data_IF_242964281410
#
_entry.id   IF_242964281410
#
_cell.length_a   1.000
_cell.length_b   1.000
_cell.length_c   1.000
_cell.angle_alpha   90.00
_cell.angle_beta   90.00
_cell.angle_gamma   90.00
#
_symmetry.space_group_name_H-M   'P 1'
#
loop_
_entity.id
_entity.type
_entity.pdbx_description
1 polymer ?
#
# COMPACT_ATOMS: atom_id res chain seq x y z
N UNK A 1 -11.89 7.35 23.89
CA UNK A 1 -10.31 7.36 23.38
C UNK A 1 -10.69 5.95 22.95
N UNK A 2 -11.61 4.82 23.23
CA UNK A 2 -11.89 3.59 23.03
C UNK A 2 -12.63 3.56 21.97
N UNK A 3 -13.42 4.83 21.80
CA UNK A 3 -14.77 4.61 20.63
C UNK A 3 -14.14 5.14 19.67
N UNK A 4 -12.95 6.20 19.46
CA UNK A 4 -12.45 6.75 18.21
C UNK A 4 -11.55 5.51 17.67
N UNK A 5 -11.24 5.00 18.04
CA UNK A 5 -10.59 3.24 18.01
C UNK A 5 -11.32 2.69 17.21
N UNK A 6 -12.88 2.21 17.48
CA UNK A 6 -13.78 1.31 17.09
C UNK A 6 -13.89 2.05 15.83
N UNK A 7 -14.01 3.09 15.94
CA UNK A 7 -14.54 3.84 14.51
C UNK A 7 -14.08 3.79 13.59
N UNK A 8 -12.05 4.23 13.87
CA UNK A 8 -11.17 4.02 13.04
C UNK A 8 -11.29 2.26 12.34
N UNK A 9 -11.19 1.36 13.54
CA UNK A 9 -11.26 -0.09 13.17
C UNK A 9 -12.16 -0.69 12.54
N UNK A 10 -13.51 0.14 12.42
CA UNK A 10 -14.45 -0.40 11.53
C UNK A 10 -14.60 0.43 10.26
N UNK A 11 -13.82 1.84 9.71
CA UNK A 11 -13.89 1.64 8.60
C UNK A 11 -12.52 1.50 7.97
N UNK A 12 -11.37 1.11 8.47
CA UNK A 12 -10.61 0.07 8.02
C UNK A 12 -10.46 -1.39 7.94
N UNK A 13 -11.70 -2.29 8.36
CA UNK A 13 -12.63 -3.06 7.99
C UNK A 13 -13.44 -3.18 6.62
N UNK A 14 -14.32 -2.15 6.88
CA UNK A 14 -14.84 -1.63 5.55
C UNK A 14 -14.42 -1.50 4.18
N UNK A 15 -12.86 -0.91 4.44
CA UNK A 15 -12.10 -0.41 3.31
C UNK A 15 -11.29 -1.65 2.74
N UNK A 16 -10.70 -2.25 4.00
CA UNK A 16 -10.54 -4.23 3.63
C UNK A 16 -11.00 -4.87 2.91
N UNK A 17 -12.55 -4.95 2.89
CA UNK A 17 -13.72 -5.87 2.57
C UNK A 17 -14.26 -5.17 1.21
N UNK A 18 -14.11 -3.98 0.76
CA UNK A 18 -14.73 -3.53 0.27
C UNK A 18 -13.41 -3.61 -1.24
N UNK A 19 -12.17 -3.55 -1.11
CA UNK A 19 -10.87 -3.14 -1.73
C UNK A 19 -10.28 -4.80 -1.54
N UNK A 20 -11.15 -5.68 -0.90
CA UNK A 20 -10.46 -7.10 -0.51
C UNK A 20 -8.81 -7.27 -0.68
N UNK A 21 -8.76 -6.69 0.80
CA UNK A 21 -7.05 -6.66 0.63
C UNK A 21 -7.33 -7.88 1.82
N UNK A 22 -7.12 -8.78 1.14
CA UNK A 22 -6.83 -10.57 1.69
C UNK A 22 -5.28 -10.90 2.03
N UNK A 23 -4.63 -10.23 2.16
CA UNK A 23 -3.14 -10.83 2.02
C UNK A 23 -2.26 -11.58 1.25
N UNK A 24 -3.51 -12.18 0.25
CA UNK A 24 -3.11 -13.19 -0.83
C UNK A 24 -2.30 -12.87 -1.81
N UNK A 25 -1.79 -13.73 -2.52
CA UNK A 25 -0.88 -13.55 -3.69
C UNK A 25 -1.76 -13.45 -5.05
N UNK A 26 -1.91 -12.73 -5.58
CA UNK A 26 -2.64 -12.68 -6.99
C UNK A 26 -2.55 -12.65 -8.07
N UNK A 27 -2.36 -13.32 -9.38
CA UNK A 27 -1.76 -13.02 -10.55
C UNK A 27 -2.53 -11.81 -10.98
N UNK A 28 -1.79 -10.92 -11.81
CA UNK A 28 -2.40 -9.68 -12.00
C UNK A 28 -1.54 -9.75 -13.30
N UNK A 29 -2.22 -9.07 -14.26
CA UNK A 29 -2.08 -8.37 -15.52
C UNK A 29 -1.97 -7.08 -14.98
N UNK A 30 -2.17 -6.21 -14.67
CA UNK A 30 -1.85 -5.17 -14.09
C UNK A 30 -0.57 -4.32 -14.76
N UNK A 31 0.55 -5.30 -14.08
CA UNK A 31 1.65 -4.35 -14.31
C UNK A 31 1.60 -4.43 -15.98
N UNK A 32 1.47 -5.83 -16.65
CA UNK A 32 2.27 -5.39 -17.89
C UNK A 32 0.63 -4.46 -18.27
N UNK A 33 -0.28 -4.11 -18.16
CA UNK A 33 -1.25 -2.88 -18.41
C UNK A 33 -0.72 -1.44 -18.04
N UNK A 34 -0.22 -1.58 -16.74
CA UNK A 34 0.26 -0.40 -16.32
C UNK A 34 1.73 0.23 -16.66
N UNK A 35 2.40 -0.51 -17.18
CA UNK A 35 3.87 -0.49 -17.32
C UNK A 35 4.23 -1.20 -18.61
N UNK A 36 3.72 -1.19 -19.68
CA UNK A 36 4.00 -2.01 -21.22
C UNK A 36 5.26 -1.50 -21.69
N UNK A 37 5.91 -0.66 -21.44
CA UNK A 37 7.28 -0.02 -22.05
C UNK A 37 8.05 -0.72 -21.22
N UNK A 38 7.93 -0.88 -19.46
CA UNK A 38 8.87 -1.52 -18.69
C UNK A 38 9.33 -3.18 -19.20
N UNK A 39 7.75 -3.38 -19.42
CA UNK A 39 7.62 -5.00 -20.28
C UNK A 39 8.39 -5.53 -21.43
N UNK A 40 8.49 -4.55 -22.57
CA UNK A 40 8.94 -4.48 -23.72
C UNK A 40 10.09 -4.35 -23.62
N UNK A 41 10.71 -3.24 -22.76
CA UNK A 41 12.81 -3.31 -22.24
C UNK A 41 13.14 -4.69 -22.25
N UNK A 42 12.35 -4.78 -20.65
CA UNK A 42 13.01 -6.26 -20.06
C UNK A 42 13.42 -7.55 -21.61
N UNK A 43 12.50 -7.41 -22.69
CA UNK A 43 12.14 -8.52 -23.19
C UNK A 43 13.37 -8.23 -24.63
N UNK A 44 13.46 -6.76 -24.33
CA UNK A 44 14.57 -6.36 -25.85
C UNK A 44 16.09 -6.67 -25.24
N UNK A 45 16.20 -6.13 -23.98
CA UNK A 45 17.09 -6.38 -22.85
C UNK A 45 17.51 -8.03 -23.14
N UNK A 46 16.58 -8.92 -22.77
CA UNK A 46 16.93 -10.51 -22.26
C UNK A 46 17.13 -10.80 -24.07
N UNK A 47 16.55 -10.32 -25.16
CA UNK A 47 17.31 -11.16 -26.52
C UNK A 47 18.20 -10.53 -26.66
N UNK A 48 18.96 -9.36 -26.17
CA UNK A 48 20.39 -8.88 -26.63
C UNK A 48 21.21 -9.36 -25.94
N UNK A 49 20.90 -10.06 -24.51
CA UNK A 49 21.48 -10.76 -23.82
C UNK A 49 21.72 -12.50 -23.93
N UNK A 50 20.53 -12.80 -24.97
CA UNK A 50 20.56 -13.94 -25.98
C UNK A 50 21.77 -13.94 -26.84
N UNK A 51 21.43 -13.06 -27.41
CA UNK A 51 22.87 -12.73 -28.48
C UNK A 51 23.88 -12.75 -28.24
N UNK A 52 24.12 -12.03 -27.27
CA UNK A 52 25.65 -11.65 -26.83
C UNK A 52 26.12 -13.11 -25.88
N UNK A 53 25.44 -14.20 -25.78
CA UNK A 53 25.61 -15.67 -25.07
C UNK A 53 26.29 -16.44 -25.98
N UNK A 54 25.87 -16.02 -27.51
CA UNK A 54 25.32 -17.02 -28.37
C UNK A 54 26.90 -16.65 -29.43
N UNK A 55 26.98 -15.33 -29.06
CA UNK A 55 28.15 -14.96 -30.10
C UNK A 55 29.84 -15.15 -28.97
N UNK A 56 29.78 -15.37 -27.94
CA UNK A 56 30.39 -16.27 -26.75
C UNK A 56 30.85 -17.08 -26.36
N UNK A 57 32.14 -17.81 -27.13
CA UNK A 57 32.45 -18.69 -26.75
C UNK A 57 32.49 -19.46 -24.96
N UNK A 58 32.63 -18.44 -24.26
CA UNK A 58 32.61 -18.66 -22.94
C UNK A 58 31.25 -19.37 -22.42
N UNK A 59 30.25 -18.28 -22.47
CA UNK A 59 29.11 -18.23 -21.82
C UNK A 59 28.18 -19.29 -22.29
N UNK A 60 27.97 -19.91 -23.42
CA UNK A 60 27.65 -21.30 -23.65
C UNK A 60 25.74 -21.58 -22.81
N UNK A 61 25.34 -22.86 -23.38
CA UNK A 61 24.28 -23.32 -22.67
C UNK A 61 24.06 -22.90 -21.31
N UNK A 62 24.93 -23.09 -20.69
CA UNK A 62 24.71 -23.00 -18.72
C UNK A 62 24.12 -21.51 -18.68
N UNK A 63 25.17 -20.53 -19.18
CA UNK A 63 24.35 -19.02 -19.23
C UNK A 63 23.26 -18.74 -19.92
N UNK A 64 22.38 -19.28 -21.04
CA UNK A 64 21.27 -19.31 -21.48
C UNK A 64 20.07 -19.84 -20.18
N UNK A 65 20.29 -20.92 -19.73
CA UNK A 65 19.63 -21.30 -19.00
C UNK A 65 19.31 -20.59 -17.92
N UNK A 66 20.42 -20.57 -17.26
CA UNK A 66 20.30 -19.45 -16.23
C UNK A 66 19.63 -17.86 -16.22
N UNK A 67 20.01 -17.02 -17.26
CA UNK A 67 19.42 -16.39 -17.76
C UNK A 67 17.35 -16.46 -17.97
N UNK A 68 17.52 -17.17 -18.74
CA UNK A 68 15.99 -17.84 -19.01
C UNK A 68 15.12 -18.03 -17.84
N UNK A 69 15.88 -18.48 -16.78
CA UNK A 69 15.20 -18.92 -15.68
C UNK A 69 15.13 -17.29 -15.06
N UNK A 70 16.23 -16.76 -14.71
CA UNK A 70 16.09 -15.43 -13.78
C UNK A 70 14.98 -14.69 -14.44
N UNK A 71 15.04 -14.24 -16.02
CA UNK A 71 14.19 -13.63 -16.31
C UNK A 71 12.61 -13.70 -16.20
N UNK A 72 12.27 -14.99 -16.28
CA UNK A 72 11.10 -15.98 -15.91
C UNK A 72 10.69 -16.47 -14.77
N UNK A 73 11.52 -16.00 -13.76
CA UNK A 73 11.47 -15.69 -12.15
C UNK A 73 10.85 -14.50 -12.02
N UNK A 74 11.69 -13.82 -12.41
CA UNK A 74 11.33 -12.23 -12.45
C UNK A 74 9.94 -11.88 -13.17
N UNK A 75 9.90 -12.30 -14.40
CA UNK A 75 8.43 -12.21 -14.90
C UNK A 75 7.52 -12.23 -13.66
N UNK A 76 7.07 -13.69 -13.69
CA UNK A 76 6.36 -14.18 -12.32
C UNK A 76 6.19 -13.61 -11.18
N UNK A 77 7.40 -12.76 -10.34
CA UNK A 77 7.56 -11.89 -9.73
C UNK A 77 6.48 -10.66 -9.45
N UNK A 78 6.88 -10.24 -10.97
CA UNK A 78 5.83 -8.87 -11.60
C UNK A 78 4.78 -9.30 -11.91
N UNK A 79 4.31 -10.45 -12.31
CA UNK A 79 3.14 -10.87 -12.59
C UNK A 79 2.64 -11.36 -10.72
N UNK A 80 2.63 -11.02 -9.59
CA UNK A 80 2.40 -11.41 -8.86
C UNK A 80 2.47 -9.92 -7.75
N UNK A 81 0.68 -9.96 -7.76
CA UNK A 81 0.38 -8.46 -6.70
C UNK A 81 -0.54 -9.22 -5.18
N UNK A 82 0.49 -8.76 -4.23
CA UNK A 82 -0.58 -8.93 -2.96
C UNK A 82 -1.29 -7.63 -2.95
N UNK A 83 -2.97 -7.60 -2.07
CA UNK A 83 -3.18 -6.55 -1.70
C UNK A 83 -3.11 -6.69 -0.15
N UNK A 84 -1.91 -6.15 0.40
CA UNK A 84 -2.18 -6.62 1.93
C UNK A 84 -3.13 -5.81 3.01
N UNK A 85 -4.02 -6.52 3.83
CA UNK A 85 -4.88 -5.97 4.97
C UNK A 85 -4.31 -5.15 5.89
N UNK A 86 -5.16 -3.99 5.37
CA UNK A 86 -4.86 -2.71 6.34
C UNK A 86 -5.31 -3.29 8.48
N UNK A 87 -4.26 -2.40 9.02
CA UNK A 87 -4.80 -2.83 10.96
C UNK A 87 -4.07 -1.23 11.40
N UNK A 88 -5.15 -1.37 12.22
CA UNK A 88 -5.09 0.20 12.82
C UNK A 88 -3.71 0.11 14.06
N UNK A 89 -3.09 -0.77 13.94
CA UNK A 89 -1.60 -0.26 14.86
C UNK A 89 -0.49 -0.11 13.54
N UNK A 90 -0.70 -0.58 12.50
CA UNK A 90 0.07 0.30 11.07
C UNK A 90 -0.09 1.55 11.05
N UNK A 91 -0.91 2.37 11.87
CA UNK A 91 -1.10 4.05 11.42
C UNK A 91 -0.18 4.72 11.57
N UNK A 92 0.92 4.65 12.34
CA UNK A 92 2.28 5.01 13.12
C UNK A 92 3.41 4.44 12.49
N UNK A 93 3.73 3.33 11.95
CA UNK A 93 4.46 2.19 11.10
C UNK A 93 5.16 2.84 10.02
N UNK A 94 5.45 3.93 9.85
CA UNK A 94 6.07 4.77 8.91
C UNK A 94 7.10 3.98 8.41
N UNK A 95 8.02 2.69 8.63
CA UNK A 95 8.87 2.24 8.28
C UNK A 95 8.32 0.67 8.02
N UNK A 96 6.77 0.01 7.31
CA UNK A 96 6.95 -1.33 7.02
C UNK A 96 7.48 -1.30 5.81
N UNK A 97 8.29 -2.34 5.15
CA UNK A 97 8.23 -2.69 4.03
C UNK A 97 7.44 -2.96 2.78
N UNK A 98 6.41 -3.13 3.74
CA UNK A 98 4.47 -3.16 2.96
C UNK A 98 4.90 -2.16 2.38
N UNK A 99 4.74 -0.68 2.96
CA UNK A 99 4.49 0.65 2.86
C UNK A 99 5.22 1.21 1.44
N UNK A 100 6.51 0.42 1.65
CA UNK A 100 7.65 0.89 0.51
C UNK A 100 7.18 -0.10 -0.76
N UNK A 101 6.60 -0.88 -0.74
CA UNK A 101 6.13 -1.99 -1.65
C UNK A 101 5.00 -1.35 -3.10
N UNK A 102 3.94 -1.83 -1.98
CA UNK A 102 2.69 -0.82 -2.76
C UNK A 102 2.62 0.55 -3.12
N UNK A 103 3.17 1.53 -1.99
CA UNK A 103 3.42 2.55 -1.97
C UNK A 103 2.10 3.57 -1.78
N UNK A 104 1.18 3.30 -1.01
CA UNK A 104 -0.26 3.15 0.42
C UNK A 104 0.32 3.86 1.26
N UNK A 105 0.02 5.30 1.66
CA UNK A 105 0.43 5.48 2.92
C UNK A 105 -1.42 5.96 3.14
N UNK A 106 -0.92 5.51 4.69
CA UNK A 106 -1.95 5.93 5.32
C UNK A 106 -2.25 7.33 5.96
N UNK A 107 -1.49 8.03 5.09
CA UNK A 107 -1.11 9.69 5.24
C UNK A 107 -1.93 10.31 3.76
N UNK A 108 -2.52 9.76 2.96
CA UNK A 108 -2.93 9.87 1.62
C UNK A 108 -4.52 8.90 1.79
N UNK A 109 -4.91 8.20 3.18
CA UNK A 109 -6.41 7.39 2.85
C UNK A 109 -7.11 8.43 3.71
N UNK A 110 -7.80 9.00 2.90
CA UNK A 110 -8.84 9.83 3.62
C UNK A 110 -9.91 8.88 4.19
N UNK A 111 -9.75 9.43 5.35
CA UNK A 111 -11.86 9.03 6.06
C UNK A 111 -13.45 9.48 5.02
N UNK A 112 -14.19 8.50 4.95
CA UNK A 112 -15.58 8.72 4.92
C UNK A 112 -15.89 10.22 5.58
N UNK A 113 -16.90 10.75 5.02
CA UNK A 113 -17.48 11.70 5.78
C UNK A 113 -18.93 10.79 6.73
N UNK A 114 -19.00 9.56 6.81
CA UNK A 114 -19.83 9.24 7.88
C UNK A 114 -19.16 8.47 9.04
N UNK A 115 -17.69 8.51 8.77
CA UNK A 115 -16.50 8.02 9.75
C UNK A 115 -16.48 9.50 10.88
N UNK A 116 -16.49 10.75 9.80
CA UNK A 116 -16.25 11.87 10.19
C UNK A 116 -17.34 12.53 11.07
N UNK A 117 -18.95 12.37 10.67
CA UNK A 117 -19.55 12.96 11.11
C UNK A 117 -20.08 11.99 12.84
N UNK A 118 -19.77 10.85 12.45
CA UNK A 118 -19.89 9.73 13.55
C UNK A 118 -18.80 10.47 14.89
N UNK A 119 -17.30 10.34 14.24
CA UNK A 119 -16.25 11.42 15.03
C UNK A 119 -17.16 12.74 16.12
N UNK A 120 -17.32 13.31 15.23
CA UNK A 120 -17.86 14.85 15.38
C UNK A 120 -19.49 14.48 16.44
N UNK A 121 -20.14 13.68 15.86
CA UNK A 121 -21.50 13.78 16.90
C UNK A 121 -21.34 12.82 18.17
N UNK A 122 -20.53 11.86 18.23
CA UNK A 122 -19.93 11.41 19.20
C UNK A 122 -19.76 12.33 20.74
N UNK A 123 -20.26 11.93 21.68
CA UNK A 123 -20.33 12.76 22.98
C UNK A 123 -18.93 12.68 23.89
N UNK A 124 -18.18 11.24 23.41
CA UNK A 124 -17.13 11.00 24.32
C UNK A 124 -15.88 11.51 23.41
N UNK A 125 -15.84 12.19 22.36
CA UNK A 125 -14.53 12.64 21.65
C UNK A 125 -14.25 14.06 22.49
N UNK A 126 -13.21 14.27 22.41
CA UNK A 126 -12.50 15.38 22.94
C UNK A 126 -12.59 16.91 22.07
N UNK A 127 -12.93 17.73 22.89
CA UNK A 127 -13.62 19.18 21.85
C UNK A 127 -12.30 19.65 20.83
N UNK A 128 -11.00 19.38 21.59
CA UNK A 128 -10.03 19.72 21.29
C UNK A 128 -9.75 18.90 19.43
N UNK A 129 -10.08 17.79 19.75
CA UNK A 129 -10.31 16.74 18.20
C UNK A 129 -11.25 17.07 17.16
N UNK A 130 -12.22 17.21 17.85
CA UNK A 130 -13.61 17.58 17.39
C UNK A 130 -13.35 19.22 16.46
N UNK A 131 -12.25 20.21 17.22
CA UNK A 131 -11.61 21.37 16.18
C UNK A 131 -10.92 21.17 15.82
N UNK A 132 -10.09 20.60 15.54
CA UNK A 132 -9.16 20.28 15.07
C UNK A 132 -9.53 19.19 13.71
N UNK A 133 -10.18 18.39 13.72
CA UNK A 133 -11.13 17.56 12.65
C UNK A 133 -12.23 18.69 12.10
N UNK A 134 -12.82 20.06 12.20
CA UNK A 134 -13.11 21.09 12.00
C UNK A 134 -12.37 21.47 10.92
N UNK A 135 -11.42 22.21 11.43
CA UNK A 135 -10.66 23.31 11.18
C UNK A 135 -9.53 22.50 9.60
N UNK A 136 -9.24 20.89 9.94
CA UNK A 136 -8.49 20.47 8.60
C UNK A 136 -9.31 20.20 7.51
N UNK A 137 -10.82 19.85 7.86
CA UNK A 137 -12.04 20.12 6.89
C UNK A 137 -12.03 21.56 6.56
N UNK A 138 -11.90 22.41 7.21
CA UNK A 138 -12.01 24.22 6.43
C UNK A 138 -10.58 24.06 5.36
N UNK A 139 -9.60 23.58 5.97
CA UNK A 139 -8.52 23.79 5.12
C UNK A 139 -8.13 23.09 4.16
N UNK A 140 -8.11 21.64 4.21
CA UNK A 140 -8.14 20.55 3.00
C UNK A 140 -9.30 19.87 2.47
N UNK A 141 -10.19 20.12 2.75
CA UNK A 141 -11.79 19.33 2.62
C UNK A 141 -11.73 18.09 3.60
N UNK A 142 -10.37 17.57 3.02
CA UNK A 142 -10.78 15.84 3.16
C UNK A 142 -9.43 16.02 4.88
N UNK A 143 -10.10 14.91 5.72
CA UNK A 143 -9.15 14.58 7.17
C UNK A 143 -8.77 12.90 6.61
N UNK A 144 -7.64 13.14 6.77
CA UNK A 144 -7.13 11.11 6.98
C UNK A 144 -6.70 10.73 8.03
N UNK A 145 -6.72 9.40 7.70
CA UNK A 145 -6.64 8.53 9.18
C UNK A 145 -5.64 8.69 10.08
N UNK A 146 -4.39 9.16 9.52
CA UNK A 146 -3.33 9.69 10.58
C UNK A 146 -3.50 11.22 11.38
N UNK A 147 -4.04 11.71 10.38
CA UNK A 147 -4.62 13.30 10.86
C UNK A 147 -5.63 12.83 12.51
N UNK A 148 -6.65 12.49 12.49
CA UNK A 148 -7.35 11.90 13.31
C UNK A 148 -6.50 11.40 14.21
N UNK A 149 -5.82 10.56 14.07
CA UNK A 149 -4.83 9.54 14.74
C UNK A 149 -3.93 10.45 16.05
N UNK A 150 -3.35 11.28 14.93
CA UNK A 150 -2.44 12.39 15.56
C UNK A 150 -3.45 13.26 16.46
N UNK A 151 -4.00 14.05 16.24
CA UNK A 151 -4.96 14.31 16.96
C UNK A 151 -6.02 14.10 18.22
N UNK A 152 -5.68 12.65 18.36
CA UNK A 152 -6.29 11.75 19.57
C UNK A 152 -4.92 11.51 20.50
N UNK A 153 -4.34 10.92 19.96
CA UNK A 153 -3.49 9.77 20.47
C UNK A 153 -1.93 10.91 20.38
N UNK A 154 -1.60 11.88 19.44
CA UNK A 154 0.05 12.35 19.28
C UNK A 154 0.77 11.43 18.51
N UNK A 155 1.45 11.70 19.28
CA UNK A 155 3.24 10.66 19.13
C UNK A 155 3.25 9.06 19.79
N UNK A 156 1.88 8.95 20.45
CA UNK A 156 1.82 7.33 20.77
C UNK A 156 1.88 6.63 19.92
N UNK A 157 2.73 5.15 20.03
CA UNK A 157 2.71 4.10 19.23
C UNK A 157 1.07 3.67 18.84
N UNK A 158 0.79 3.11 17.68
CA UNK A 158 -0.50 2.77 17.62
C UNK A 158 -0.61 1.21 18.26
N UNK A 159 0.56 0.45 17.89
CA UNK A 159 0.70 -0.85 19.25
C UNK A 159 0.40 -0.46 20.32
N UNK A 160 0.15 0.26 21.20
CA UNK A 160 0.35 0.46 22.75
C UNK A 160 -0.75 1.08 22.63
N UNK A 161 -1.83 1.68 22.01
CA UNK A 161 -2.83 2.26 22.04
C UNK A 161 -3.92 1.04 21.82
#
# INVERSE_FOLDING_TARGET
MNEIKQILQREIDTLNREEKRDNKPRFSFNFLKSHPGLWLSMYICYGLSVALIFTTDFLGWPAFWGATIFVLVMSVLMLMDINPKYRFEDIDNLHDLRVCYYGEWYYVRTLSDTAIGEILSHHNTPEKVKAGIRHLLSQKGEVDFYDVYSLTWGHARAATV
#
